data_IF_125545918253
#
_entry.id   IF_125545918253
#
_cell.length_a   1.000
_cell.length_b   1.000
_cell.length_c   1.000
_cell.angle_alpha   90.00
_cell.angle_beta   90.00
_cell.angle_gamma   90.00
#
_symmetry.space_group_name_H-M   'P 1'
#
loop_
_entity.id
_entity.type
_entity.pdbx_description
1 polymer ?
#
# COMPACT_ATOMS: atom_id res chain seq x y z
N UNK A 1 -12.32 24.70 -6.55
CA UNK A 1 -11.17 24.28 -5.77
C UNK A 1 -9.93 23.67 -6.74
N UNK A 2 -8.99 23.80 -6.62
CA UNK A 2 -7.88 23.69 -8.05
C UNK A 2 -7.87 22.21 -8.10
N UNK A 3 -8.27 21.46 -9.33
CA UNK A 3 -8.30 20.10 -9.65
C UNK A 3 -7.09 19.40 -9.15
N UNK A 4 -5.78 19.95 -9.49
CA UNK A 4 -4.76 19.18 -8.66
C UNK A 4 -4.54 19.09 -7.60
N UNK A 5 -5.23 19.57 -6.61
CA UNK A 5 -5.37 19.53 -5.00
C UNK A 5 -6.83 18.46 -4.91
N UNK A 6 -7.83 18.50 -6.06
CA UNK A 6 -9.14 17.85 -5.45
C UNK A 6 -8.29 16.07 -5.84
N UNK A 7 -7.18 16.04 -6.78
CA UNK A 7 -7.19 14.82 -7.48
C UNK A 7 -5.75 14.14 -6.21
N UNK A 8 -5.10 15.63 -5.19
CA UNK A 8 -4.42 14.79 -4.19
C UNK A 8 -5.34 14.54 -3.37
N UNK A 9 -6.45 15.05 -2.62
CA UNK A 9 -7.20 14.74 -1.28
C UNK A 9 -7.73 13.64 -2.17
N UNK A 10 -8.24 12.93 -3.09
CA UNK A 10 -8.72 12.18 -3.77
C UNK A 10 -8.32 10.66 -3.62
N UNK A 11 -6.84 11.26 -4.21
CA UNK A 11 -5.96 9.55 -4.05
C UNK A 11 -5.49 9.31 -2.60
N UNK A 12 -4.90 10.83 -1.94
CA UNK A 12 -4.63 10.40 -0.13
C UNK A 12 -5.87 9.60 0.28
N UNK A 13 -7.06 9.60 0.19
CA UNK A 13 -8.36 9.24 0.48
C UNK A 13 -8.48 8.08 0.16
N UNK A 14 -8.33 7.54 -1.21
CA UNK A 14 -8.13 6.29 -1.68
C UNK A 14 -7.22 4.98 -1.11
N UNK A 15 -5.91 6.41 -0.81
CA UNK A 15 -4.90 5.24 -0.34
C UNK A 15 -5.47 4.68 0.96
N UNK A 16 -5.95 5.81 1.70
CA UNK A 16 -5.79 5.36 3.36
C UNK A 16 -7.21 4.27 3.45
N UNK A 17 -8.11 3.88 2.72
CA UNK A 17 -9.45 3.25 2.54
C UNK A 17 -8.79 2.27 2.18
N UNK A 18 -7.89 2.15 1.02
CA UNK A 18 -7.44 0.65 0.96
C UNK A 18 -6.66 -0.26 1.85
N UNK A 19 -5.84 0.87 2.20
CA UNK A 19 -5.35 0.02 4.06
C UNK A 19 -6.30 0.11 5.17
N UNK A 20 -7.24 0.80 5.54
CA UNK A 20 -8.31 0.49 6.01
C UNK A 20 -8.58 -0.98 5.82
N UNK A 21 -9.35 -1.27 4.81
CA UNK A 21 -10.19 -2.04 4.18
C UNK A 21 -9.47 -3.73 3.99
N UNK A 22 -8.68 -3.36 3.58
CA UNK A 22 -8.00 -4.71 3.11
C UNK A 22 -6.58 -5.32 4.40
N UNK A 23 -5.65 -3.91 4.51
CA UNK A 23 -4.49 -4.52 5.80
C UNK A 23 -5.11 -4.94 7.17
N UNK A 24 -6.46 -3.96 7.66
CA UNK A 24 -7.04 -4.93 8.83
C UNK A 24 -7.52 -6.57 8.94
N UNK A 25 -8.71 -6.11 8.17
CA UNK A 25 -8.98 -7.88 7.51
C UNK A 25 -7.99 -8.95 7.09
N UNK A 26 -7.07 -8.52 6.38
CA UNK A 26 -5.78 -8.91 6.01
C UNK A 26 -4.57 -9.62 7.36
N UNK A 27 -4.56 -8.69 8.08
CA UNK A 27 -3.93 -8.88 9.24
C UNK A 27 -4.84 -9.70 10.17
N UNK A 28 -6.26 -9.66 10.41
CA UNK A 28 -7.18 -10.52 10.95
C UNK A 28 -7.34 -11.60 10.51
N UNK A 29 -7.33 -12.15 9.38
CA UNK A 29 -7.65 -13.62 9.05
C UNK A 29 -6.50 -14.01 8.09
N UNK A 30 -5.15 -13.46 7.88
CA UNK A 30 -4.17 -14.12 7.37
C UNK A 30 -2.83 -14.13 7.77
N UNK A 31 -2.38 -12.85 7.99
CA UNK A 31 -1.37 -12.50 8.98
C UNK A 31 -1.22 -12.47 10.73
N UNK A 32 -2.36 -12.93 11.64
CA UNK A 32 -2.11 -12.81 13.04
C UNK A 32 -1.05 -13.91 13.27
N UNK A 33 -0.95 -14.91 12.55
CA UNK A 33 -0.19 -15.94 13.40
C UNK A 33 1.28 -15.92 13.21
N UNK A 34 1.45 -15.22 12.53
CA UNK A 34 3.05 -14.38 11.52
C UNK A 34 3.25 -13.17 12.82
N UNK A 35 2.73 -12.20 13.44
CA UNK A 35 3.17 -11.44 14.16
C UNK A 35 2.73 -11.55 15.77
N UNK A 36 1.24 -13.02 16.04
CA UNK A 36 1.77 -13.30 17.59
C UNK A 36 1.59 -14.66 17.61
N UNK A 37 1.85 -15.04 18.78
CA UNK A 37 1.79 -16.79 19.45
C UNK A 37 3.58 -17.43 18.96
N UNK A 38 3.22 -18.83 19.15
CA UNK A 38 4.71 -19.76 19.67
C UNK A 38 5.30 -20.32 17.70
N UNK A 39 4.55 -19.45 17.32
CA UNK A 39 5.09 -19.85 15.79
C UNK A 39 5.06 -18.31 15.20
N UNK A 40 5.12 -17.52 15.37
CA UNK A 40 5.43 -16.13 15.39
C UNK A 40 6.77 -15.64 14.37
N UNK A 41 6.86 -15.51 13.78
CA UNK A 41 8.14 -15.07 12.58
C UNK A 41 8.38 -13.33 12.60
N UNK A 42 7.58 -12.77 12.22
CA UNK A 42 8.00 -11.44 12.46
C UNK A 42 8.37 -10.29 13.51
N UNK A 43 8.15 -11.16 14.66
CA UNK A 43 8.77 -10.41 16.10
C UNK A 43 10.15 -10.93 16.06
N UNK A 44 11.15 -11.29 15.16
CA UNK A 44 11.95 -11.47 14.84
C UNK A 44 13.46 -10.20 13.74
N UNK A 45 12.42 -9.34 13.03
CA UNK A 45 12.93 -8.46 12.48
C UNK A 45 11.86 -7.10 12.22
N UNK A 46 10.42 -7.21 12.64
CA UNK A 46 9.58 -6.31 12.57
C UNK A 46 9.85 -6.02 14.49
N UNK A 47 9.23 -4.53 14.11
CA UNK A 47 8.87 -4.36 15.49
C UNK A 47 6.80 -4.69 15.50
N UNK A 48 6.98 -5.16 16.78
CA UNK A 48 5.45 -5.93 16.40
C UNK A 48 4.93 -5.57 18.06
N UNK A 49 3.57 -6.11 18.34
CA UNK A 49 3.04 -5.77 20.10
C UNK A 49 3.61 -6.03 21.06
N UNK A 50 4.59 -7.15 20.54
CA UNK A 50 5.42 -7.95 21.70
C UNK A 50 6.30 -6.54 22.45
N UNK A 51 6.54 -5.51 21.60
CA UNK A 51 7.57 -4.37 21.83
C UNK A 51 6.57 -3.26 22.29
N UNK A 52 5.51 -3.47 23.30
CA UNK A 52 4.51 -2.50 23.46
C UNK A 52 5.32 -0.90 23.21
N UNK A 53 6.24 -0.64 23.94
CA UNK A 53 6.94 1.15 23.66
C UNK A 53 7.57 0.96 22.37
N UNK A 54 8.25 0.48 21.52
CA UNK A 54 8.42 0.39 19.88
C UNK A 54 7.48 0.77 19.01
N UNK A 55 6.40 -0.74 19.22
CA UNK A 55 5.39 -0.84 18.74
C UNK A 55 4.41 0.85 18.69
N UNK A 56 4.35 0.82 19.81
CA UNK A 56 3.58 2.78 20.09
C UNK A 56 4.29 3.57 19.37
N UNK A 57 5.58 3.55 19.26
CA UNK A 57 6.22 4.57 18.35
C UNK A 57 6.23 4.37 16.52
N UNK A 58 6.47 3.16 16.73
CA UNK A 58 5.83 3.00 14.97
C UNK A 58 4.51 3.80 14.78
N UNK A 59 3.53 2.60 15.55
CA UNK A 59 1.95 3.62 15.32
C UNK A 59 1.98 4.80 14.76
N UNK A 60 2.68 6.02 15.44
CA UNK A 60 2.66 7.15 15.95
C UNK A 60 2.67 7.80 14.21
N UNK A 61 3.71 6.92 13.67
CA UNK A 61 4.59 7.40 12.23
C UNK A 61 3.93 6.52 11.32
N UNK A 62 2.68 5.59 11.71
CA UNK A 62 1.96 4.87 10.44
C UNK A 62 1.07 6.00 9.61
N UNK A 63 0.30 6.69 10.01
CA UNK A 63 -0.25 7.53 9.35
C UNK A 63 0.29 8.79 8.53
N UNK A 64 1.48 9.20 9.24
CA UNK A 64 2.07 9.76 8.58
C UNK A 64 3.02 9.66 7.18
N UNK A 65 3.52 8.17 7.32
CA UNK A 65 4.30 7.62 6.66
C UNK A 65 2.87 7.04 5.35
N UNK A 66 1.85 6.96 5.03
CA UNK A 66 0.97 6.72 4.84
C UNK A 66 0.39 7.80 3.90
N UNK A 67 0.57 8.79 4.38
CA UNK A 67 -0.21 10.16 4.01
C UNK A 67 1.09 10.66 3.05
N UNK A 68 2.25 10.17 3.52
CA UNK A 68 3.28 10.89 2.63
C UNK A 68 3.97 10.39 1.48
N UNK A 69 3.82 8.89 1.98
CA UNK A 69 3.75 8.20 0.30
C UNK A 69 2.22 8.04 -0.68
N UNK A 70 1.50 8.52 -0.55
CA UNK A 70 0.16 9.23 -1.33
C UNK A 70 0.81 10.20 -1.83
N UNK A 71 1.81 11.10 -0.66
CA UNK A 71 1.76 12.42 -1.56
C UNK A 71 2.81 12.02 -3.20
N UNK A 72 3.74 11.13 -2.82
CA UNK A 72 5.11 10.95 -3.38
C UNK A 72 4.41 10.26 -4.78
N UNK A 73 3.21 9.33 -4.71
CA UNK A 73 2.75 8.53 -5.51
C UNK A 73 2.17 9.48 -6.69
N UNK A 74 1.10 10.14 -5.99
CA UNK A 74 -0.29 11.16 -6.55
C UNK A 74 0.88 12.31 -7.38
N UNK A 75 1.82 12.37 -6.50
CA UNK A 75 2.96 13.52 -7.25
C UNK A 75 3.50 12.94 -8.72
N UNK A 76 3.36 11.56 -8.99
CA UNK A 76 3.85 10.81 -10.14
C UNK A 76 2.87 10.98 -11.32
N UNK A 77 1.43 10.60 -10.60
CA UNK A 77 0.42 10.69 -11.18
C UNK A 77 0.17 12.08 -12.00
N UNK A 78 0.27 13.27 -11.10
CA UNK A 78 0.25 14.31 -11.72
C UNK A 78 1.23 14.82 -12.72
N UNK A 79 2.47 14.05 -12.88
CA UNK A 79 3.27 14.33 -14.32
C UNK A 79 2.74 13.89 -15.41
N UNK A 80 1.84 12.48 -15.29
CA UNK A 80 1.32 11.82 -16.24
C UNK A 80 -0.45 12.13 -16.43
N UNK A 81 -0.35 13.32 -15.86
CA UNK A 81 -2.13 13.09 -15.77
C UNK A 81 -2.51 13.04 -16.82
N UNK A 82 -2.32 14.48 -17.93
CA UNK A 82 -3.10 14.19 -18.94
C UNK A 82 -3.02 13.56 -20.10
N UNK A 83 -2.03 12.73 -20.04
CA UNK A 83 -2.09 11.50 -20.73
C UNK A 83 -2.80 10.12 -20.03
N UNK A 84 -2.80 9.86 -18.54
CA UNK A 84 -3.43 9.32 -18.35
C UNK A 84 -5.00 9.38 -18.10
N UNK A 85 -5.68 10.64 -18.42
CA UNK A 85 -7.04 10.81 -18.61
C UNK A 85 -7.49 10.20 -19.91
N UNK A 86 -6.42 10.24 -20.71
CA UNK A 86 -6.98 9.94 -21.91
C UNK A 86 -7.17 8.34 -22.59
N UNK A 87 -7.00 7.67 -21.25
CA UNK A 87 -6.64 5.97 -21.55
C UNK A 87 -7.84 5.71 -20.88
N UNK A 88 -8.17 4.28 -21.41
CA UNK A 88 -9.16 3.71 -20.93
C UNK A 88 -9.22 2.75 -19.51
N UNK A 89 -10.32 2.43 -18.84
CA UNK A 89 -10.48 1.77 -17.38
C UNK A 89 -9.38 1.17 -17.18
N UNK A 90 -9.06 0.30 -18.29
CA UNK A 90 -8.35 -1.00 -17.53
C UNK A 90 -6.88 -0.51 -17.41
N UNK A 91 -6.39 0.26 -18.91
CA UNK A 91 -5.02 1.13 -18.69
C UNK A 91 -5.10 1.83 -17.46
N UNK A 92 -5.94 2.50 -17.11
CA UNK A 92 -5.80 3.22 -15.85
C UNK A 92 -5.59 2.65 -14.37
N UNK A 93 -6.09 1.73 -14.47
CA UNK A 93 -6.31 0.60 -13.20
C UNK A 93 -4.47 -0.02 -13.38
N UNK A 94 -4.56 -0.71 -14.29
CA UNK A 94 -2.94 -1.02 -14.68
C UNK A 94 -1.94 -0.02 -14.05
N UNK A 95 -1.96 0.88 -14.62
CA UNK A 95 -1.00 1.93 -14.02
C UNK A 95 -0.59 1.86 -12.76
N UNK A 96 -2.41 2.47 -11.90
CA UNK A 96 -2.48 2.67 -10.72
C UNK A 96 -1.64 1.54 -9.67
N UNK A 97 -1.87 0.54 -10.06
CA UNK A 97 -1.91 -0.85 -9.76
C UNK A 97 -0.67 -1.51 -9.58
N UNK A 98 0.15 -0.82 -10.80
CA UNK A 98 1.65 -1.80 -10.88
C UNK A 98 2.14 -0.17 -9.97
N UNK A 99 2.26 1.15 -10.06
CA UNK A 99 2.50 1.83 -9.53
C UNK A 99 2.70 1.95 -7.99
N UNK A 100 1.34 1.21 -7.59
CA UNK A 100 1.70 0.95 -6.00
C UNK A 100 2.09 -0.23 -5.51
N UNK A 101 1.98 -1.38 -6.45
CA UNK A 101 3.04 -2.46 -6.30
C UNK A 101 4.49 -2.43 -6.56
N UNK A 102 4.89 -1.77 -7.31
CA UNK A 102 5.96 -1.23 -7.59
C UNK A 102 6.71 -0.29 -6.51
N UNK A 103 5.91 0.94 -6.55
CA UNK A 103 6.81 1.90 -6.01
C UNK A 103 6.37 1.77 -4.56
N UNK A 104 4.91 1.30 -4.11
CA UNK A 104 4.85 0.89 -2.55
C UNK A 104 5.05 0.02 -2.04
N UNK A 105 5.94 -1.40 -2.79
CA UNK A 105 5.63 -2.42 -1.90
C UNK A 105 7.44 -2.69 -2.63
N UNK A 106 7.44 -3.32 -4.01
CA UNK A 106 8.57 -3.94 -4.34
C UNK A 106 9.83 -3.10 -3.82
N UNK A 107 9.81 -1.76 -4.82
CA UNK A 107 11.35 -1.18 -5.11
C UNK A 107 11.28 -0.24 -3.71
N UNK A 108 10.38 -0.52 -2.19
CA UNK A 108 10.46 0.50 -0.89
C UNK A 108 11.55 -0.13 -0.34
N UNK A 109 12.61 0.49 -0.05
CA UNK A 109 13.81 0.36 0.43
C UNK A 109 13.22 0.38 2.01
N UNK A 110 13.48 -0.21 2.04
CA UNK A 110 12.49 -1.01 3.88
C UNK A 110 12.53 -2.43 4.07
N UNK A 111 13.06 -2.65 5.41
CA UNK A 111 13.47 -4.19 5.72
C UNK A 111 11.47 -4.58 6.04
N UNK A 112 10.68 -4.89 4.77
CA UNK A 112 9.53 -5.18 5.06
C UNK A 112 9.86 -6.74 4.07
N UNK A 113 9.46 -7.56 4.22
CA UNK A 113 8.83 -9.07 4.02
C UNK A 113 8.43 -8.91 2.22
N UNK A 114 7.84 -7.73 2.46
CA UNK A 114 6.93 -7.94 0.65
C UNK A 114 7.90 -6.95 -0.40
N UNK A 115 9.11 -6.53 0.00
CA UNK A 115 9.90 -5.38 -0.33
C UNK A 115 11.56 -6.53 -0.93
N UNK A 116 12.08 -5.58 -2.29
CA UNK A 116 12.91 -6.55 -2.93
C UNK A 116 14.34 -6.64 -1.86
N UNK A 117 14.22 -6.12 -1.16
CA UNK A 117 15.56 -5.55 0.37
C UNK A 117 15.21 -6.42 1.14
N UNK A 118 13.74 -6.95 1.66
CA UNK A 118 13.09 -7.62 2.21
C UNK A 118 13.57 -9.12 1.53
N UNK A 119 13.01 -9.49 0.71
CA UNK A 119 13.50 -10.34 0.03
C UNK A 119 15.13 -10.91 -0.31
N UNK A 120 15.92 -9.85 0.20
CA UNK A 120 17.26 -10.48 -0.08
C UNK A 120 17.80 -10.32 1.30
N UNK A 121 17.78 -9.51 2.39
CA UNK A 121 18.10 -9.47 3.11
C UNK A 121 17.66 -10.51 4.65
N UNK A 122 16.31 -10.76 4.21
CA UNK A 122 15.28 -12.01 5.39
C UNK A 122 15.08 -13.36 5.06
N UNK A 123 16.22 -13.60 3.64
CA UNK A 123 15.85 -15.07 3.41
C UNK A 123 16.38 -16.05 4.09
N UNK A 124 17.34 -16.12 5.27
CA UNK A 124 17.20 -17.44 6.63
C UNK A 124 15.72 -17.03 7.65
N UNK A 125 15.40 -15.94 7.65
CA UNK A 125 14.42 -16.18 8.93
C UNK A 125 13.19 -16.03 8.06
N UNK A 126 13.25 -16.23 6.96
CA UNK A 126 11.47 -16.24 6.43
C UNK A 126 11.18 -16.95 5.04
N UNK A 127 10.15 -17.89 5.31
CA UNK A 127 9.94 -18.64 4.19
C UNK A 127 8.69 -18.13 2.83
N UNK A 128 9.59 -18.63 1.89
CA UNK A 128 8.64 -18.12 0.41
C UNK A 128 7.24 -17.61 0.50
N UNK A 129 6.52 -18.21 1.09
CA UNK A 129 5.32 -18.36 1.32
C UNK A 129 4.72 -17.38 1.93
N UNK A 130 5.06 -16.76 2.70
CA UNK A 130 5.05 -15.46 3.48
C UNK A 130 5.32 -14.18 2.52
N UNK A 131 6.66 -14.25 1.66
CA UNK A 131 6.79 -13.25 0.67
C UNK A 131 5.92 -13.23 0.29
N UNK A 132 4.90 -14.05 -0.72
CA UNK A 132 4.16 -14.36 -1.21
C UNK A 132 2.45 -13.17 -0.83
N UNK A 133 2.31 -13.71 0.63
CA UNK A 133 1.45 -13.35 1.38
C UNK A 133 1.28 -11.92 1.27
N UNK A 134 2.71 -11.22 1.82
CA UNK A 134 2.54 -10.05 2.27
C UNK A 134 2.31 -9.21 0.34
N UNK A 135 3.03 -9.77 -0.77
CA UNK A 135 2.75 -9.15 -2.06
C UNK A 135 1.36 -9.41 -2.36
N UNK A 136 0.40 -10.58 -1.67
CA UNK A 136 -0.97 -10.58 -1.99
C UNK A 136 -1.47 -9.70 -1.72
N UNK A 137 -1.57 -9.23 -0.37
CA UNK A 137 -1.99 -7.78 0.25
C UNK A 137 -1.82 -6.75 -0.25
N UNK A 138 -0.33 -6.07 -0.89
CA UNK A 138 -0.07 -5.05 -1.45
C UNK A 138 -0.79 -5.29 -2.65
N UNK A 139 -0.43 -6.12 -3.44
CA UNK A 139 -1.51 -5.81 -5.07
C UNK A 139 -3.56 -6.15 -4.20
N UNK A 140 -3.83 -6.69 -2.95
CA UNK A 140 -5.19 -6.42 -2.76
C UNK A 140 -5.14 -5.07 -2.54
N UNK A 141 -4.72 -4.27 -1.75
CA UNK A 141 -4.76 -2.83 -1.45
C UNK A 141 -4.33 -1.69 -2.55
N UNK A 142 -3.54 -2.16 -3.90
CA UNK A 142 -3.16 -1.46 -4.67
C UNK A 142 -4.71 -2.06 -5.91
N UNK A 143 -5.50 -2.78 -5.78
CA UNK A 143 -6.90 -2.63 -6.77
C UNK A 143 -7.95 -1.95 -5.86
N UNK A 144 -7.91 -2.08 -4.47
CA UNK A 144 -8.44 -1.22 -4.33
C UNK A 144 -8.80 -0.33 -4.25
N UNK A 145 -7.47 0.41 -3.96
CA UNK A 145 -7.12 2.02 -3.91
C UNK A 145 -7.43 2.36 -5.63
N UNK A 146 -7.18 1.71 -6.35
CA UNK A 146 -6.87 2.14 -7.75
C UNK A 146 -8.77 2.20 -7.91
N UNK A 147 -9.49 1.35 -7.85
CA UNK A 147 -10.73 0.84 -7.96
C UNK A 147 -11.29 2.20 -7.71
N UNK A 148 -11.45 2.89 -6.03
CA UNK A 148 -11.91 3.90 -5.02
C UNK A 148 -11.58 5.15 -6.01
N UNK A 149 -10.14 5.01 -6.07
CA UNK A 149 -9.85 6.49 -7.01
C UNK A 149 -10.52 6.83 -8.32
N UNK A 150 -10.61 6.11 -9.12
CA UNK A 150 -11.10 6.21 -10.59
C UNK A 150 -12.22 5.82 -10.17
N UNK A 151 -13.05 5.03 -9.49
CA UNK A 151 -14.46 5.95 -8.92
C UNK A 151 -14.96 7.40 -8.63
N UNK A 152 -14.11 8.00 -7.99
CA UNK A 152 -14.73 9.33 -7.60
C UNK A 152 -13.74 10.18 -8.81
N UNK A 153 -12.84 10.06 -9.77
CA UNK A 153 -12.06 10.75 -10.69
C UNK A 153 -13.63 10.82 -11.82
N UNK A 154 -14.06 9.62 -12.08
CA UNK A 154 -15.02 9.48 -13.29
C UNK A 154 -16.54 9.83 -12.67
N UNK A 155 -17.07 9.63 -11.28
CA UNK A 155 -17.99 10.38 -10.98
C UNK A 155 -18.05 11.91 -11.22
N UNK A 156 -16.91 12.54 -10.92
CA UNK A 156 -16.56 14.37 -10.95
C UNK A 156 -16.24 14.62 -12.80
N UNK A 157 -15.96 13.33 -13.37
CA UNK A 157 -16.07 14.42 -15.31
C UNK A 157 -17.26 13.79 -15.74
N UNK A 158 -18.28 12.89 -15.05
CA UNK A 158 -19.22 12.74 -15.63
C UNK A 158 -18.87 11.42 -16.52
N UNK A 159 -17.96 10.87 -16.90
CA UNK A 159 -17.73 10.32 -17.54
C UNK A 159 -18.01 8.65 -17.59
N UNK A 160 -18.96 7.99 -18.17
CA UNK A 160 -19.47 6.44 -17.78
C UNK A 160 -18.53 5.32 -17.95
#
# INVERSE_FOLDING_TARGET
>A
MNPKIKITIQFIFSHLLAYLFVSIPYFQLVMKGYYEGESAVFPLFLVTENDGAAWSRAMTWLLPALVFQAFLMVGFIHTIWDWFQMQSYGKQMFVLVWMRTVLGGLAAISPAVGSLEGMVFMISEVTLSIHFYVLFEIFLQSLVQAGVFLWFVRRASGQK
#
